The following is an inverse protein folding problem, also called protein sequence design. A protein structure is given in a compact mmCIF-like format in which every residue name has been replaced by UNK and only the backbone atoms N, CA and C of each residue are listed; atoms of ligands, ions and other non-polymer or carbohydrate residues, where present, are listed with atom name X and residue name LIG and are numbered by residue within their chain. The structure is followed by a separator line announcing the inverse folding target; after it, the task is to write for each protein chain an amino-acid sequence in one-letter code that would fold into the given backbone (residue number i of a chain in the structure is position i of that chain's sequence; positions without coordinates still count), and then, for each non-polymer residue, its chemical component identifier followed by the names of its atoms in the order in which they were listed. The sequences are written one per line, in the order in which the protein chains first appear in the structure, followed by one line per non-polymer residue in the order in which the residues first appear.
data_IF_883864054073
#
_entry.id   IF_883864054073
#
_cell.length_a   1.000
_cell.length_b   1.000
_cell.length_c   1.000
_cell.angle_alpha   90.00
_cell.angle_beta   90.00
_cell.angle_gamma   90.00
#
_symmetry.space_group_name_H-M   'P 1'
#
loop_
_entity.id
_entity.type
_entity.pdbx_description
1 polymer ?
#
# COMPACT_ATOMS: atom_id res chain seq x y z
N UNK A 1 13.57 4.40 8.93
CA UNK A 1 13.18 3.95 7.38
C UNK A 1 11.78 4.29 7.06
N UNK A 2 11.08 4.36 6.26
CA UNK A 2 10.34 4.92 5.82
C UNK A 2 9.97 4.14 3.99
N UNK A 3 8.74 4.18 3.78
CA UNK A 3 7.94 3.45 3.04
C UNK A 3 7.21 4.71 1.72
N UNK A 4 7.78 4.43 0.55
CA UNK A 4 7.46 5.10 -0.56
C UNK A 4 6.57 3.96 -1.71
N UNK A 5 5.65 3.37 -1.03
CA UNK A 5 5.15 2.25 -1.84
C UNK A 5 3.94 3.36 -2.83
N UNK A 6 4.32 2.42 -3.94
CA UNK A 6 2.95 3.91 -5.27
C UNK A 6 2.33 2.88 -6.20
N UNK A 7 1.16 3.15 -6.38
CA UNK A 7 0.77 2.51 -7.49
C UNK A 7 0.47 3.66 -8.79
N UNK A 8 1.76 3.14 -9.91
CA UNK A 8 1.63 4.30 -10.80
C UNK A 8 1.30 3.30 -12.28
N UNK A 9 0.50 4.04 -13.32
CA UNK A 9 0.26 3.28 -14.13
C UNK A 9 1.00 3.17 -15.57
N UNK A 10 1.67 2.99 -16.49
CA UNK A 10 2.31 2.63 -17.28
C UNK A 10 3.02 3.75 -18.10
N UNK A 11 2.63 4.94 -17.70
CA UNK A 11 2.73 5.89 -17.62
C UNK A 11 4.45 6.95 -16.57
N UNK A 12 4.31 5.58 -15.61
CA UNK A 12 4.79 6.02 -14.41
C UNK A 12 3.80 7.55 -13.58
N UNK A 13 2.87 7.51 -14.00
CA UNK A 13 2.02 8.62 -13.14
C UNK A 13 1.53 7.95 -11.83
N UNK A 14 1.34 8.53 -10.66
CA UNK A 14 0.98 8.05 -9.68
C UNK A 14 -0.92 7.79 -9.33
N UNK A 15 -1.38 6.95 -9.04
CA UNK A 15 -2.71 6.66 -9.23
C UNK A 15 -3.47 7.27 -7.86
N UNK A 16 -2.65 8.31 -6.81
CA UNK A 16 -2.84 9.27 -5.95
C UNK A 16 -3.37 10.09 -6.48
N UNK A 17 -2.84 11.03 -7.97
CA UNK A 17 -2.90 11.98 -8.62
C UNK A 17 -4.22 11.96 -9.46
N UNK A 18 -4.43 10.86 -9.78
CA UNK A 18 -5.64 10.68 -10.49
C UNK A 18 -7.13 10.90 -9.63
N UNK A 19 -7.52 12.25 -9.64
CA UNK A 19 -8.53 12.87 -9.09
C UNK A 19 -9.76 12.28 -9.74
N UNK A 20 -10.12 11.29 -10.99
CA UNK A 20 -11.17 10.94 -11.24
C UNK A 20 -11.39 9.41 -10.29
N UNK A 21 -10.32 8.84 -10.65
CA UNK A 21 -10.03 7.18 -9.83
C UNK A 21 -10.66 7.45 -8.60
N UNK A 22 -10.03 8.53 -8.07
CA UNK A 22 -9.91 8.86 -6.25
C UNK A 22 -11.10 9.09 -6.18
N UNK A 23 -12.58 10.01 -7.32
CA UNK A 23 -13.54 10.31 -6.18
C UNK A 23 -14.28 9.08 -7.09
N UNK A 24 -14.23 8.31 -7.97
CA UNK A 24 -14.91 7.16 -7.87
C UNK A 24 -14.80 5.87 -7.37
N UNK A 25 -13.56 5.96 -6.63
CA UNK A 25 -13.32 5.04 -5.68
C UNK A 25 -14.07 5.17 -4.54
N UNK A 26 -13.86 6.40 -3.75
CA UNK A 26 -14.24 6.94 -2.37
C UNK A 26 -15.86 6.89 -2.55
N UNK A 27 -16.42 6.95 -3.74
CA UNK A 27 -18.33 7.15 -3.76
C UNK A 27 -18.50 4.91 -4.29
N UNK A 28 -17.73 4.27 -4.01
CA UNK A 28 -17.93 2.94 -4.12
C UNK A 28 -17.56 2.17 -3.22
N UNK A 29 -16.56 2.67 -2.63
CA UNK A 29 -15.47 1.88 -1.80
C UNK A 29 -15.56 2.76 -0.48
N UNK A 30 -15.78 3.91 -0.49
CA UNK A 30 -15.25 4.95 0.92
C UNK A 30 -14.07 5.01 1.20
N UNK A 31 -13.18 4.68 0.74
CA UNK A 31 -11.66 5.23 0.44
C UNK A 31 -10.97 5.35 -0.63
N UNK A 32 -10.03 6.35 -1.29
CA UNK A 32 -9.43 6.51 -2.54
C UNK A 32 -7.92 6.02 -2.47
N UNK A 33 -7.63 6.31 -3.55
CA UNK A 33 -5.86 6.00 -3.51
C UNK A 33 -5.06 6.68 -2.71
N UNK A 34 -5.57 8.04 -2.23
CA UNK A 34 -4.71 8.84 -1.53
C UNK A 34 -4.35 8.76 -0.49
N UNK A 35 -5.71 8.09 0.66
CA UNK A 35 -5.94 7.57 1.75
C UNK A 35 -5.03 6.18 2.32
N UNK A 36 -5.31 5.09 0.75
CA UNK A 36 -5.31 3.82 1.09
C UNK A 36 -3.72 3.79 1.11
N UNK A 37 -2.97 4.77 -0.13
CA UNK A 37 -1.26 4.70 0.07
C UNK A 37 -0.93 5.08 0.97
N UNK A 38 -1.25 6.21 1.51
CA UNK A 38 -0.59 6.73 3.14
C UNK A 38 -1.06 5.76 3.92
N UNK A 39 -1.95 5.11 3.83
CA UNK A 39 -1.95 4.18 5.13
C UNK A 39 -1.02 2.86 5.43
N UNK A 40 -1.12 2.12 3.93
CA UNK A 40 -0.62 1.19 3.93
C UNK A 40 1.22 1.44 3.87
N UNK A 41 1.80 2.57 3.77
CA UNK A 41 2.88 3.01 3.96
C UNK A 41 3.46 3.00 5.26
N UNK A 42 2.22 4.14 5.92
CA UNK A 42 2.41 3.78 7.62
C UNK A 42 2.60 2.55 8.06
N UNK A 43 1.77 1.70 7.69
CA UNK A 43 1.33 0.54 8.58
C UNK A 43 2.45 -0.22 8.21
N UNK A 44 3.39 -0.07 7.24
CA UNK A 44 4.51 -1.00 6.80
C UNK A 44 5.03 -0.43 7.61
N UNK A 45 5.50 0.58 7.98
CA UNK A 45 7.37 0.84 8.74
C UNK A 45 6.73 0.60 10.08
N UNK A 46 5.28 0.65 10.10
CA UNK A 46 4.76 0.00 11.98
C UNK A 46 5.34 -1.44 11.86
N UNK A 47 4.51 -2.05 11.37
CA UNK A 47 4.73 -3.45 11.25
C UNK A 47 6.22 -3.98 10.81
N UNK A 48 6.70 -3.70 10.26
CA UNK A 48 8.53 -3.91 9.72
C UNK A 48 8.86 -3.34 11.57
N UNK A 49 8.74 -2.75 11.79
CA UNK A 49 9.61 -1.98 13.36
C UNK A 49 9.07 -2.98 14.77
N UNK A 50 8.34 -4.06 14.70
CA UNK A 50 8.03 -4.53 15.44
C UNK A 50 9.02 -5.73 15.66
N UNK A 51 9.63 -6.15 16.55
CA UNK A 51 11.06 -7.29 16.91
C UNK A 51 10.95 -8.62 16.08
N UNK A 52 9.86 -9.27 15.47
CA UNK A 52 9.79 -10.21 14.59
C UNK A 52 8.81 -9.82 12.82
N UNK A 53 8.80 -8.12 12.73
CA UNK A 53 8.65 -7.50 12.30
C UNK A 53 8.58 -7.78 10.65
N UNK A 54 7.31 -7.72 10.01
CA UNK A 54 7.07 -8.74 9.08
C UNK A 54 6.08 -8.19 8.14
N UNK A 55 6.15 -8.07 6.57
CA UNK A 55 5.09 -7.28 5.53
C UNK A 55 3.88 -7.76 5.93
N UNK A 56 3.77 -9.35 6.40
CA UNK A 56 2.49 -9.77 6.64
C UNK A 56 1.61 -8.96 7.92
N UNK A 57 2.06 -8.43 8.74
CA UNK A 57 1.78 -7.27 9.76
C UNK A 57 1.09 -6.37 9.17
N UNK A 58 0.70 -5.96 8.01
CA UNK A 58 0.09 -4.86 7.79
C UNK A 58 -1.19 -4.99 8.25
N UNK A 59 -1.64 -3.86 8.66
CA UNK A 59 -3.74 -4.47 8.86
C UNK A 59 -4.17 -3.40 6.88
N UNK A 60 -5.22 -4.58 6.84
CA UNK A 60 -5.99 -4.31 5.89
C UNK A 60 -7.11 -3.31 5.90
N UNK A 61 -6.58 -2.64 4.90
CA UNK A 61 -7.56 -0.97 4.85
C UNK A 61 -9.09 -1.45 4.42
N UNK A 62 -9.79 -1.16 4.81
CA UNK A 62 -11.23 -1.37 4.43
C UNK A 62 -12.11 -0.74 2.93
N UNK A 63 -12.59 -0.95 1.85
CA UNK A 63 -12.47 -0.58 0.83
C UNK A 63 -11.34 -0.79 -0.33
N UNK A 64 -10.27 -0.99 0.32
CA UNK A 64 -9.16 -1.69 -0.45
C UNK A 64 -8.19 -2.63 -0.17
N UNK A 65 -9.00 -3.62 0.17
CA UNK A 65 -8.53 -4.97 0.09
C UNK A 65 -7.47 -5.41 -0.55
N UNK A 66 -7.96 -5.93 -1.67
CA UNK A 66 -7.21 -5.86 -2.68
C UNK A 66 -5.89 -5.08 -2.80
N UNK A 67 -5.93 -3.84 -2.72
CA UNK A 67 -4.77 -3.52 -2.55
C UNK A 67 -3.92 -3.51 -1.38
N UNK A 68 -4.36 -3.68 -0.77
CA UNK A 68 -3.30 -4.05 0.74
C UNK A 68 -2.72 -5.50 0.37
N UNK A 69 -3.75 -6.59 -0.26
CA UNK A 69 -2.99 -7.87 -0.41
C UNK A 69 -1.60 -7.85 -1.56
N UNK A 70 -2.34 -7.15 -2.34
CA UNK A 70 -1.30 -6.89 -3.39
C UNK A 70 0.05 -6.04 -2.69
N UNK A 71 -0.17 -5.10 -2.06
CA UNK A 71 1.03 -4.75 -1.68
C UNK A 71 1.68 -5.38 -0.26
N UNK A 72 1.36 -5.89 0.28
CA UNK A 72 1.99 -7.35 1.21
C UNK A 72 3.19 -8.09 0.50
N UNK A 73 2.22 -8.45 -0.68
CA UNK A 73 2.75 -10.13 -1.27
C UNK A 73 3.99 -9.31 -2.41
N UNK A 74 4.36 -7.68 -2.53
CA UNK A 74 5.27 -7.19 -3.46
C UNK A 74 6.27 -6.54 -2.21
N UNK A 75 6.06 -6.56 -0.90
CA UNK A 75 6.41 -6.10 0.71
C UNK A 75 7.64 -7.51 0.57
N UNK A 76 6.54 -8.42 0.77
CA UNK A 76 7.28 -9.94 0.88
C UNK A 76 8.33 -10.13 0.18
N UNK A 77 7.99 -10.34 -1.61
CA UNK A 77 9.23 -10.87 -2.33
C UNK A 77 10.13 -9.59 -2.25
N UNK A 78 10.40 -8.31 -1.91
CA UNK A 78 11.59 -7.20 -1.42
C UNK A 78 12.18 -7.89 -0.42
N UNK A 79 11.35 -8.17 0.65
CA UNK A 79 12.07 -9.02 2.06
C UNK A 79 12.90 -10.38 1.88
N UNK A 80 12.23 -10.93 1.20
CA UNK A 80 12.67 -12.01 0.37
C UNK A 80 13.92 -11.98 -0.34
N UNK A 81 13.73 -11.05 -1.28
CA UNK A 81 15.13 -10.62 -2.26
C UNK A 81 16.20 -9.94 -1.30
N UNK A 82 16.17 -9.48 -0.59
CA UNK A 82 17.35 -8.92 0.22
C UNK A 82 17.82 -9.51 1.24
N UNK A 83 17.58 -10.98 1.72
CA UNK A 83 17.88 -11.74 2.42
C UNK A 83 18.92 -12.49 1.83
N UNK A 84 18.68 -12.56 0.59
CA UNK A 84 19.73 -13.19 -0.60
C UNK A 84 20.53 -12.86 -0.92
#
# INVERSE_FOLDING_TARGET
TESNYDNVNADGKSKKDDTEYESKMKDVAGVGPKEYIETLNKEFVKAMGEEDGSPAGVEVVTGATHSTHSFINYAQQLVNAAEK
#
